data_IF_798963238563
#
_entry.id   IF_798963238563
#
_cell.length_a   1.000
_cell.length_b   1.000
_cell.length_c   1.000
_cell.angle_alpha   90.00
_cell.angle_beta   90.00
_cell.angle_gamma   90.00
#
_symmetry.space_group_name_H-M   'P 1'
#
loop_
_entity.id
_entity.type
_entity.pdbx_description
1 polymer ?
#
# COMPACT_ATOMS: atom_id res chain seq x y z
N UNK A 1 6.28 -1.20 16.36
CA UNK A 1 6.45 -0.33 17.18
C UNK A 1 5.25 0.94 17.74
N UNK A 2 5.04 1.52 18.94
CA UNK A 2 4.38 2.53 19.03
C UNK A 2 5.12 4.13 19.11
N UNK A 3 4.76 4.89 18.26
CA UNK A 3 5.48 6.24 18.80
C UNK A 3 4.33 7.18 19.22
N UNK A 4 4.38 7.27 20.45
CA UNK A 4 3.07 7.88 21.11
C UNK A 4 3.48 9.12 22.09
N UNK A 5 3.03 10.23 21.77
CA UNK A 5 3.35 11.27 22.28
C UNK A 5 3.71 12.44 21.75
N UNK A 6 4.37 13.66 22.18
CA UNK A 6 4.59 14.65 21.29
C UNK A 6 6.14 14.52 20.71
N UNK A 7 6.33 15.14 19.70
CA UNK A 7 7.58 15.23 18.78
C UNK A 7 8.59 16.24 19.41
N UNK A 8 9.57 16.06 19.98
CA UNK A 8 10.49 17.03 20.73
C UNK A 8 11.79 16.71 19.44
N UNK A 9 12.43 17.95 19.55
CA UNK A 9 13.87 17.66 18.92
C UNK A 9 14.90 16.36 19.35
N UNK A 10 14.38 16.11 20.34
CA UNK A 10 15.06 14.89 20.83
C UNK A 10 14.84 13.70 19.86
N UNK A 11 13.19 13.51 19.66
CA UNK A 11 12.47 12.16 19.00
C UNK A 11 13.75 11.81 17.99
N UNK A 12 14.23 12.51 17.07
CA UNK A 12 14.81 11.05 16.26
C UNK A 12 15.95 10.60 16.76
N UNK A 13 16.84 11.15 17.48
CA UNK A 13 18.28 10.79 18.11
C UNK A 13 17.25 9.49 19.35
N UNK A 14 15.97 9.54 19.72
CA UNK A 14 15.79 8.42 20.46
C UNK A 14 15.76 7.27 19.86
N UNK A 15 14.49 7.60 18.37
CA UNK A 15 13.92 6.43 17.64
C UNK A 15 15.76 5.86 16.88
N UNK A 16 16.50 6.47 16.62
CA UNK A 16 17.71 6.01 16.15
C UNK A 16 18.75 4.83 17.31
N UNK A 17 18.43 5.88 18.50
CA UNK A 17 18.87 4.52 19.86
C UNK A 17 18.21 3.20 19.98
N UNK A 18 16.65 3.68 19.62
CA UNK A 18 15.76 1.93 19.39
C UNK A 18 15.59 1.27 18.85
N UNK A 19 15.77 1.41 17.37
CA UNK A 19 16.07 0.77 15.97
C UNK A 19 17.77 0.02 16.17
N UNK A 20 18.52 0.55 17.13
CA UNK A 20 20.10 0.05 17.72
C UNK A 20 20.03 -1.12 18.52
N UNK A 21 19.42 -0.58 19.46
CA UNK A 21 19.09 -1.63 20.41
C UNK A 21 17.91 -2.91 20.87
N UNK A 22 16.93 -2.94 19.74
CA UNK A 22 15.79 -3.63 19.88
C UNK A 22 15.42 -4.24 18.75
N UNK A 23 14.82 -5.66 18.86
CA UNK A 23 13.70 -6.28 17.95
C UNK A 23 12.88 -5.86 17.63
N UNK A 24 13.10 -5.51 16.08
CA UNK A 24 11.11 -4.29 15.96
C UNK A 24 10.79 -4.99 14.78
N UNK A 25 9.23 -5.02 15.08
CA UNK A 25 8.29 -5.18 13.75
C UNK A 25 8.85 -3.47 12.95
N UNK A 26 8.54 -3.96 11.26
CA UNK A 26 8.68 -2.96 10.25
C UNK A 26 8.06 -2.09 10.06
N UNK A 27 7.31 -1.41 11.57
CA UNK A 27 6.32 -0.80 11.08
C UNK A 27 5.74 -0.29 12.58
N UNK A 28 5.87 1.38 12.37
CA UNK A 28 5.70 2.87 13.52
C UNK A 28 4.20 2.33 13.57
N UNK A 29 3.33 2.73 14.25
CA UNK A 29 1.83 3.11 14.93
C UNK A 29 2.35 4.31 15.61
N UNK A 30 1.51 5.72 15.16
CA UNK A 30 1.22 6.70 15.62
C UNK A 30 0.01 7.20 16.33
N UNK A 31 0.42 7.73 17.78
CA UNK A 31 -0.34 8.02 18.46
C UNK A 31 0.21 9.77 18.96
N UNK A 32 0.26 10.74 18.07
CA UNK A 32 0.85 11.84 18.16
C UNK A 32 0.12 13.12 17.74
N UNK A 33 0.14 14.09 18.89
CA UNK A 33 -0.30 15.42 18.34
C UNK A 33 0.23 16.25 17.70
N UNK A 34 1.25 15.21 17.51
CA UNK A 34 2.40 16.55 16.58
C UNK A 34 3.99 17.18 17.56
N UNK A 35 3.79 18.36 17.18
CA UNK A 35 5.29 18.76 18.26
C UNK A 35 6.05 19.76 17.37
N UNK A 36 7.44 19.53 17.36
CA UNK A 36 8.40 20.16 16.29
C UNK A 36 8.28 19.98 15.08
N UNK A 37 7.84 20.29 14.23
CA UNK A 37 8.03 20.35 12.16
C UNK A 37 9.60 19.60 12.10
N UNK A 38 10.61 20.35 12.20
CA UNK A 38 12.01 19.93 11.90
C UNK A 38 12.53 18.72 12.10
N UNK A 39 11.79 18.33 13.33
CA UNK A 39 12.38 16.72 14.02
C UNK A 39 11.27 15.66 13.67
N UNK A 40 10.20 16.13 13.45
CA UNK A 40 9.37 15.14 12.58
C UNK A 40 9.69 14.83 11.08
N UNK A 41 10.29 16.06 10.35
CA UNK A 41 10.87 15.64 9.08
C UNK A 41 11.92 14.55 9.04
N UNK A 42 12.67 14.76 10.09
CA UNK A 42 14.26 13.93 10.28
C UNK A 42 13.70 12.45 10.90
N UNK A 43 12.77 12.41 11.36
CA UNK A 43 12.23 11.48 11.92
C UNK A 43 11.47 10.35 10.75
N UNK A 44 10.55 11.08 10.08
CA UNK A 44 10.14 10.46 8.98
C UNK A 44 11.11 10.11 7.98
N UNK A 45 11.77 10.58 7.58
CA UNK A 45 13.43 10.59 6.73
C UNK A 45 14.09 9.24 7.08
N UNK A 46 14.37 9.14 8.98
CA UNK A 46 14.69 7.83 9.18
C UNK A 46 14.19 6.30 9.07
N UNK A 47 12.00 6.99 9.10
CA UNK A 47 11.56 5.98 8.93
C UNK A 47 11.77 5.35 7.13
N UNK A 48 11.76 6.41 6.58
CA UNK A 48 11.83 6.00 4.93
C UNK A 48 13.49 5.06 4.77
N UNK A 49 14.70 5.79 5.37
CA UNK A 49 15.54 4.91 5.29
C UNK A 49 15.93 3.72 5.71
N UNK A 50 14.86 3.42 6.70
CA UNK A 50 14.90 2.16 6.89
C UNK A 50 13.88 1.14 6.72
N UNK A 51 13.08 1.52 5.59
CA UNK A 51 12.26 0.75 4.97
C UNK A 51 10.72 0.47 5.92
N UNK A 52 10.47 1.58 7.27
CA UNK A 52 9.85 1.00 7.72
C UNK A 52 8.62 1.72 7.25
N UNK A 53 7.21 0.71 7.50
CA UNK A 53 5.99 1.24 7.32
C UNK A 53 5.34 1.85 8.62
N UNK A 54 4.10 3.00 7.71
CA UNK A 54 3.44 3.60 9.56
C UNK A 54 2.11 3.46 9.41
N UNK A 55 1.18 3.34 10.34
CA UNK A 55 0.42 3.30 10.66
C UNK A 55 -0.70 4.14 11.64
N UNK A 56 -1.57 4.80 11.44
CA UNK A 56 -2.50 5.41 12.19
C UNK A 56 -3.80 4.55 12.42
N UNK A 57 -4.52 4.24 13.48
CA UNK A 57 -5.52 3.35 13.36
C UNK A 57 -5.58 2.87 15.05
N UNK A 58 -6.57 1.90 15.54
CA UNK A 58 -6.67 0.78 16.28
C UNK A 58 -7.46 0.05 16.83
N UNK A 59 -7.43 -0.59 17.41
CA UNK A 59 -6.58 -1.00 18.87
C UNK A 59 -5.20 -1.23 18.26
N UNK A 60 -3.91 -0.72 18.56
CA UNK A 60 -2.93 -1.49 18.86
C UNK A 60 -2.69 -2.29 20.26
N UNK A 61 -2.00 -3.96 20.13
CA UNK A 61 -2.30 -4.07 21.19
C UNK A 61 -0.42 -4.83 21.04
N UNK A 62 -0.33 -5.11 21.99
CA UNK A 62 1.20 -5.59 22.40
C UNK A 62 1.00 -6.71 22.46
N UNK A 63 1.27 -7.63 21.00
CA UNK A 63 2.34 -8.74 20.98
C UNK A 63 2.86 -9.48 21.65
N UNK A 64 2.95 -10.11 22.20
CA UNK A 64 3.83 -11.07 22.98
C UNK A 64 4.37 -12.39 22.67
N UNK A 65 4.50 -12.38 21.35
CA UNK A 65 5.28 -13.23 20.59
C UNK A 65 4.60 -14.27 20.31
N UNK A 66 5.06 -15.20 19.15
CA UNK A 66 4.36 -16.36 18.29
C UNK A 66 4.14 -17.70 18.90
N UNK A 67 4.72 -17.60 20.81
CA UNK A 67 5.01 -18.71 21.00
C UNK A 67 3.46 -18.86 22.35
N UNK A 68 2.71 -19.65 21.88
CA UNK A 68 1.11 -19.66 22.31
C UNK A 68 0.03 -19.81 21.75
N UNK A 69 -1.33 -20.31 21.75
CA UNK A 69 -2.61 -20.09 21.70
C UNK A 69 -2.94 -18.91 22.07
N UNK A 70 -4.03 -18.37 21.16
CA UNK A 70 -3.61 -16.77 21.42
C UNK A 70 -4.49 -16.78 23.02
N UNK A 71 -3.80 -16.23 24.00
CA UNK A 71 -4.16 -15.33 25.28
C UNK A 71 -4.88 -14.46 25.59
N UNK A 72 -6.30 -14.55 26.18
CA UNK A 72 -6.92 -13.41 26.36
C UNK A 72 -6.42 -12.21 27.31
N UNK A 73 -5.16 -11.92 27.13
CA UNK A 73 -4.13 -10.88 27.73
C UNK A 73 -3.75 -9.83 26.91
N UNK A 74 -4.20 -9.70 25.54
CA UNK A 74 -3.73 -8.60 25.01
C UNK A 74 -4.21 -7.31 25.81
N UNK A 75 -2.69 -6.66 25.66
CA UNK A 75 -3.02 -5.24 26.58
C UNK A 75 -3.26 -4.24 25.50
N UNK A 76 -4.26 -3.46 25.13
CA UNK A 76 -4.26 -2.21 24.00
C UNK A 76 -3.33 -0.89 24.82
N UNK A 77 -2.41 -0.73 23.99
CA UNK A 77 -1.59 0.04 23.98
C UNK A 77 -1.89 1.55 22.98
N UNK A 78 -2.67 1.32 21.92
CA UNK A 78 -3.65 2.78 22.19
C UNK A 78 -4.41 1.96 21.23
N UNK A 79 -5.87 2.75 21.89
CA UNK A 79 -7.71 2.12 21.04
C UNK A 79 -8.03 2.93 19.81
N UNK A 80 -7.29 4.11 19.62
CA UNK A 80 -7.65 4.99 18.23
C UNK A 80 -6.07 5.63 18.29
N UNK A 81 -4.97 5.91 18.04
CA UNK A 81 -4.34 6.44 17.25
C UNK A 81 -4.62 7.57 16.51
N UNK A 82 -4.06 8.62 16.82
CA UNK A 82 -3.96 10.20 16.31
C UNK A 82 -2.98 10.51 15.18
N UNK A 83 -2.49 11.51 14.27
CA UNK A 83 -1.35 11.56 13.83
C UNK A 83 -1.96 13.36 13.17
N UNK A 84 -1.48 14.03 13.87
CA UNK A 84 -1.55 15.57 13.56
C UNK A 84 -0.41 16.54 13.66
N UNK A 85 -0.51 17.45 12.84
CA UNK A 85 0.53 18.78 12.47
C UNK A 85 1.93 17.54 12.67
N UNK A 86 2.89 17.92 13.26
CA UNK A 86 4.23 17.47 12.35
C UNK A 86 3.99 15.81 12.54
N UNK A 87 3.20 15.31 13.68
CA UNK A 87 3.12 13.87 13.27
C UNK A 87 2.52 13.49 11.66
N UNK A 88 1.72 14.09 11.53
CA UNK A 88 1.41 13.74 10.06
C UNK A 88 2.68 13.36 9.02
N UNK A 89 3.75 14.38 9.21
CA UNK A 89 4.58 14.57 8.49
C UNK A 89 5.83 13.06 8.80
N UNK A 90 5.86 13.17 9.88
CA UNK A 90 6.65 11.65 9.92
C UNK A 90 6.25 9.98 9.96
N UNK A 91 4.78 10.67 9.27
CA UNK A 91 4.24 9.43 9.13
C UNK A 91 3.98 9.22 7.33
N UNK A 92 4.40 10.35 6.88
CA UNK A 92 4.66 10.07 5.71
C UNK A 92 6.17 9.85 5.28
N UNK A 93 6.92 9.08 5.85
CA UNK A 93 8.60 8.50 6.02
C UNK A 93 8.10 7.26 5.49
N UNK A 94 6.78 6.92 6.09
CA UNK A 94 6.06 5.20 5.58
C UNK A 94 6.00 4.92 4.34
N UNK A 95 7.04 3.09 4.30
CA UNK A 95 7.09 3.19 2.62
C UNK A 95 5.73 2.39 2.35
N UNK A 96 4.97 1.51 3.48
CA UNK A 96 3.76 1.55 3.15
C UNK A 96 2.88 2.46 4.39
N UNK A 97 1.54 2.88 3.91
CA UNK A 97 1.41 4.14 4.86
C UNK A 97 0.13 3.53 5.10
N UNK A 98 -0.65 3.33 6.06
CA UNK A 98 -2.32 2.92 6.28
C UNK A 98 -3.08 4.00 7.34
N UNK A 99 -3.81 4.26 7.09
CA UNK A 99 -5.03 5.17 8.21
C UNK A 99 -6.18 3.99 7.88
N UNK A 100 -6.73 3.49 8.99
CA UNK A 100 -7.68 2.51 9.48
C UNK A 100 -8.73 2.96 9.83
N UNK A 101 -9.48 2.48 10.26
CA UNK A 101 -10.96 3.06 10.91
C UNK A 101 -10.65 2.95 12.04
N UNK A 102 -10.70 4.08 12.84
CA UNK A 102 -10.55 4.99 14.03
C UNK A 102 -9.33 5.99 14.38
N UNK A 103 -8.38 5.91 13.02
CA UNK A 103 -7.34 6.34 13.11
C UNK A 103 -8.12 7.63 12.82
N UNK A 104 -6.99 8.91 13.08
CA UNK A 104 -6.96 10.32 12.83
C UNK A 104 -6.31 10.99 12.50
N UNK A 105 -5.81 11.26 10.56
CA UNK A 105 -4.64 11.98 10.20
C UNK A 105 -5.27 13.54 9.61
N UNK A 106 -4.39 14.25 10.45
CA UNK A 106 -4.49 15.94 9.79
C UNK A 106 -3.27 16.84 9.96
N UNK A 107 -3.96 17.76 9.04
CA UNK A 107 -2.29 19.09 9.00
C UNK A 107 -3.17 20.24 8.93
N UNK A 108 -2.35 21.27 10.22
CA UNK A 108 -3.18 22.11 10.03
C UNK A 108 -2.00 23.42 9.91
N UNK A 109 -2.19 24.74 9.53
CA UNK A 109 -1.55 26.09 9.40
C UNK A 109 -0.29 26.08 10.10
N UNK A 110 1.22 26.29 9.94
CA UNK A 110 1.93 25.73 10.78
C UNK A 110 2.20 27.53 11.67
N UNK A 111 2.59 27.40 12.72
CA UNK A 111 3.01 28.18 13.92
C UNK A 111 4.26 28.12 14.90
N UNK A 112 4.74 28.81 14.67
CA UNK A 112 6.31 29.40 15.74
C UNK A 112 6.12 29.83 17.43
N UNK A 113 5.98 29.02 18.61
CA UNK A 113 5.79 30.21 19.50
C UNK A 113 4.55 30.30 19.97
N UNK A 114 3.65 29.52 19.42
CA UNK A 114 1.94 29.60 19.60
C UNK A 114 1.67 30.78 18.97
N UNK A 115 2.35 31.36 17.68
CA UNK A 115 1.91 32.24 16.86
C UNK A 115 1.97 31.72 15.20
N UNK A 116 0.95 31.76 14.35
CA UNK A 116 1.12 32.31 13.25
C UNK A 116 2.88 32.52 12.30
N UNK A 117 3.13 31.69 11.29
CA UNK A 117 4.37 32.11 10.76
C UNK A 117 4.15 33.59 10.48
N UNK A 118 5.25 34.35 9.98
CA UNK A 118 5.41 35.10 9.28
C UNK A 118 5.41 35.11 7.74
N UNK A 119 5.31 35.96 7.12
CA UNK A 119 5.08 35.90 5.52
C UNK A 119 6.20 34.85 4.99
N UNK A 120 7.84 35.47 5.08
CA UNK A 120 8.68 34.86 4.22
C UNK A 120 9.19 33.82 4.94
N UNK A 121 8.51 33.41 6.29
CA UNK A 121 8.86 31.77 7.17
C UNK A 121 8.06 31.08 6.40
N UNK A 122 7.17 31.24 6.50
CA UNK A 122 5.73 31.02 5.80
C UNK A 122 6.42 30.36 4.17
N UNK A 123 6.76 31.30 3.45
CA UNK A 123 6.85 31.12 2.09
C UNK A 123 8.48 29.61 2.05
N UNK A 124 8.94 29.97 2.98
CA UNK A 124 10.29 28.92 3.13
C UNK A 124 9.87 27.69 3.39
N UNK A 125 8.73 27.84 4.32
CA UNK A 125 8.30 26.23 5.51
C UNK A 125 7.30 25.76 4.12
N UNK A 126 6.64 26.06 3.35
CA UNK A 126 5.70 25.80 2.25
C UNK A 126 7.04 25.00 1.13
N UNK A 127 7.94 25.68 1.00
CA UNK A 127 8.99 25.23 -0.10
C UNK A 127 9.29 23.97 0.25
N UNK A 128 10.01 23.78 1.61
CA UNK A 128 10.68 22.77 2.48
C UNK A 128 9.55 21.41 2.42
N UNK A 129 8.52 21.64 3.26
CA UNK A 129 7.66 20.73 3.11
C UNK A 129 7.01 20.42 1.78
N UNK A 130 7.13 21.10 0.43
CA UNK A 130 6.60 20.78 -0.80
C UNK A 130 7.67 19.76 -0.95
N UNK A 131 9.10 20.04 -0.99
CA UNK A 131 9.93 19.07 -1.42
C UNK A 131 10.32 17.78 -0.27
N UNK A 132 9.77 17.98 0.84
CA UNK A 132 9.71 16.69 1.41
C UNK A 132 8.33 15.81 0.95
N UNK A 133 7.03 16.64 0.80
CA UNK A 133 6.25 15.53 -0.04
C UNK A 133 6.58 14.94 -1.09
N UNK A 134 7.06 15.76 -2.13
CA UNK A 134 7.97 15.15 -3.05
C UNK A 134 8.98 13.64 -2.99
N UNK A 135 9.75 14.34 -1.64
CA UNK A 135 10.64 12.88 -1.45
C UNK A 135 9.59 11.67 -0.63
N UNK A 136 8.63 11.89 -0.33
CA UNK A 136 8.06 11.04 0.45
C UNK A 136 7.23 10.71 -0.94
N UNK A 137 6.83 10.50 -2.21
CA UNK A 137 5.82 10.61 -3.22
C UNK A 137 4.35 10.80 -2.53
N UNK A 138 4.18 12.02 -2.11
CA UNK A 138 2.74 12.80 -1.59
C UNK A 138 2.67 13.51 -2.22
N UNK A 139 1.10 13.82 -2.74
CA UNK A 139 0.67 14.83 -3.69
C UNK A 139 0.52 15.78 -2.71
N UNK A 140 1.80 16.74 -3.44
CA UNK A 140 1.54 18.10 -2.99
C UNK A 140 0.32 19.53 -2.22
N UNK A 141 -0.74 18.98 -2.72
CA UNK A 141 -2.70 19.45 -2.53
C UNK A 141 -2.41 19.36 -1.32
N UNK A 142 -1.75 18.40 -0.48
CA UNK A 142 -1.61 18.15 0.88
C UNK A 142 -1.66 19.71 1.96
N UNK A 143 -0.40 20.63 1.34
CA UNK A 143 -0.38 21.71 1.76
C UNK A 143 -1.62 22.73 1.58
N UNK A 144 -2.26 22.39 0.85
CA UNK A 144 -3.74 23.04 0.52
C UNK A 144 -4.01 23.00 1.92
N UNK A 145 -4.43 21.38 2.27
CA UNK A 145 -5.21 21.15 3.33
C UNK A 145 -4.31 21.96 4.58
N UNK A 146 -3.21 22.08 4.96
CA UNK A 146 -2.39 22.06 5.63
C UNK A 146 -2.59 23.89 6.13
N UNK A 147 -2.76 25.02 5.09
CA UNK A 147 -2.86 26.30 4.99
C UNK A 147 -4.09 26.90 5.12
N UNK A 148 -5.09 25.87 4.71
CA UNK A 148 -6.66 26.07 4.97
C UNK A 148 -7.09 25.80 6.09
N UNK A 149 -6.38 25.17 6.94
CA UNK A 149 -6.79 25.02 8.14
C UNK A 149 -6.12 25.77 9.50
N UNK A 150 -6.87 26.75 10.29
CA UNK A 150 -6.73 27.20 11.28
C UNK A 150 -5.87 26.48 12.35
N UNK A 151 -4.86 27.15 13.23
CA UNK A 151 -3.74 26.66 14.03
C UNK A 151 -4.19 25.96 15.07
N UNK A 152 -5.57 26.33 15.50
CA UNK A 152 -5.99 26.03 16.80
C UNK A 152 -7.02 25.12 16.16
N UNK A 153 -7.46 24.38 14.72
CA UNK A 153 -8.31 23.65 14.82
C UNK A 153 -7.96 22.19 14.38
N UNK A 154 -8.00 20.91 14.82
CA UNK A 154 -7.79 19.58 14.45
C UNK A 154 -8.46 19.48 13.15
N UNK A 155 -8.57 19.38 12.31
CA UNK A 155 -9.21 18.85 11.77
C UNK A 155 -8.55 17.35 10.84
N UNK A 156 -9.33 16.24 10.54
CA UNK A 156 -8.96 15.06 9.95
C UNK A 156 -9.30 15.05 8.50
N UNK A 157 -8.43 14.42 7.96
CA UNK A 157 -8.58 14.51 6.21
C UNK A 157 -9.39 12.95 6.50
N UNK A 158 -10.49 13.25 5.26
CA UNK A 158 -10.88 12.10 5.53
C UNK A 158 -10.20 10.69 4.27
N UNK A 159 -10.67 9.63 4.56
CA UNK A 159 -9.69 8.31 4.36
C UNK A 159 -9.78 8.47 2.38
N UNK A 160 -10.71 8.68 2.38
CA UNK A 160 -10.70 9.00 0.78
C UNK A 160 -10.40 9.87 -0.09
N UNK A 161 -10.24 11.44 0.92
CA UNK A 161 -9.48 12.04 0.20
C UNK A 161 -7.47 11.89 0.66
N UNK A 162 -7.08 10.94 1.55
CA UNK A 162 -6.06 10.93 2.29
C UNK A 162 -5.27 9.92 0.79
N UNK A 163 -6.27 9.33 0.29
CA UNK A 163 -6.13 8.21 -0.27
C UNK A 163 -5.35 8.84 -1.69
N UNK A 164 -6.64 9.76 -2.03
CA UNK A 164 -5.85 10.47 -3.57
C UNK A 164 -4.63 11.54 -3.35
N UNK A 165 -4.58 11.86 -1.99
CA UNK A 165 -3.46 12.33 -2.06
C UNK A 165 -1.85 11.68 -1.78
N UNK A 166 -1.91 9.89 -1.86
CA UNK A 166 -1.35 9.17 -1.54
C UNK A 166 -0.40 9.34 -0.08
N UNK A 167 -1.14 10.08 0.73
CA UNK A 167 -0.68 10.25 2.29
C UNK A 167 -1.47 8.67 3.00
N UNK A 168 -1.86 7.98 2.44
CA UNK A 168 -2.61 6.52 2.44
C UNK A 168 -2.22 6.25 1.14
N UNK A 169 -1.70 5.07 1.15
CA UNK A 169 -0.60 4.53 -0.11
C UNK A 169 -1.17 3.11 -0.53
N UNK A 170 -1.96 2.60 0.79
CA UNK A 170 -2.53 1.22 1.15
C UNK A 170 -3.31 0.93 -0.20
N UNK A 171 -4.26 1.74 -0.90
CA UNK A 171 -4.95 1.38 -1.95
C UNK A 171 -4.74 2.68 -3.08
N UNK A 172 -4.00 2.70 -3.66
CA UNK A 172 -3.47 3.35 -4.91
C UNK A 172 -4.47 3.32 -5.95
N UNK A 173 -4.65 4.58 -6.86
CA UNK A 173 -5.50 5.00 -7.75
C UNK A 173 -4.88 3.60 -8.77
N UNK A 174 -6.69 2.60 -8.98
CA UNK A 174 -6.38 2.00 -10.22
C UNK A 174 -6.02 1.99 -11.43
N UNK A 175 -5.25 1.32 -11.92
CA UNK A 175 -4.60 1.58 -13.14
C UNK A 175 -5.48 1.21 -14.27
N UNK A 176 -5.09 2.21 -15.58
CA UNK A 176 -5.90 1.84 -16.61
C UNK A 176 -5.49 0.75 -17.70
N UNK A 177 -6.53 0.45 -18.39
CA UNK A 177 -5.92 -0.87 -19.26
C UNK A 177 -4.73 -0.56 -20.74
N UNK A 178 -4.07 -0.91 -21.05
CA UNK A 178 -3.38 -0.13 -22.46
C UNK A 178 -3.03 -1.16 -22.75
N UNK A 179 -2.69 -1.03 -24.13
CA UNK A 179 -2.45 -2.21 -26.19
C UNK A 179 -0.97 -1.97 -25.81
N UNK A 180 -0.16 -2.46 -26.14
CA UNK A 180 0.97 -2.87 -26.47
C UNK A 180 1.40 -4.19 -27.68
N UNK A 181 2.95 -4.13 -27.95
CA UNK A 181 3.34 -5.25 -28.69
C UNK A 181 4.19 -6.23 -28.39
N UNK A 182 4.51 -7.12 -28.55
CA UNK A 182 5.69 -8.38 -28.39
C UNK A 182 6.69 -7.80 -29.28
N UNK A 183 7.75 -8.32 -28.85
CA UNK A 183 9.16 -7.94 -30.03
C UNK A 183 8.83 -8.58 -31.24
N UNK A 184 7.79 -9.88 -31.17
CA UNK A 184 7.36 -10.75 -32.57
C UNK A 184 6.26 -9.98 -33.21
N UNK A 185 6.03 -8.78 -32.67
CA UNK A 185 4.29 -8.03 -33.41
C UNK A 185 3.26 -8.38 -32.85
N UNK A 186 3.31 -9.00 -31.70
CA UNK A 186 1.96 -9.91 -31.24
C UNK A 186 1.28 -8.74 -30.15
N UNK A 187 0.00 -8.69 -30.45
CA UNK A 187 -0.83 -7.38 -29.53
C UNK A 187 -1.03 -7.94 -28.62
N UNK A 188 -0.94 -7.48 -27.28
CA UNK A 188 -1.67 -7.87 -26.20
C UNK A 188 -2.23 -6.16 -25.24
N UNK A 189 -3.12 -6.77 -24.46
CA UNK A 189 -3.67 -6.14 -23.75
C UNK A 189 -3.31 -5.91 -22.38
N UNK A 190 -2.97 -5.21 -21.37
CA UNK A 190 -2.56 -5.20 -20.15
C UNK A 190 -3.21 -4.18 -19.29
N UNK A 191 -2.83 -4.50 -17.95
CA UNK A 191 -2.96 -3.81 -16.97
C UNK A 191 -2.14 -3.91 -15.66
N UNK A 192 -1.06 -3.22 -14.91
CA UNK A 192 -0.23 -3.22 -14.20
C UNK A 192 -0.60 -2.20 -12.62
N UNK A 193 -1.29 -3.20 -11.82
CA UNK A 193 -1.89 -2.73 -10.52
C UNK A 193 -0.66 -2.37 -9.06
N UNK A 194 -0.35 -2.03 -8.99
CA UNK A 194 0.40 -1.36 -8.11
C UNK A 194 0.05 -2.01 -6.73
N UNK A 195 0.18 -2.73 -5.80
CA UNK A 195 0.25 -3.37 -4.41
C UNK A 195 1.18 -2.98 -2.99
N UNK A 196 0.74 -1.40 -2.64
CA UNK A 196 1.89 -0.95 -1.70
C UNK A 196 2.01 -1.43 -0.13
N UNK A 197 1.07 -2.38 0.12
CA UNK A 197 0.70 -2.96 1.55
C UNK A 197 2.13 -4.33 1.33
N UNK A 198 1.88 -4.91 0.08
CA UNK A 198 2.54 -6.16 -0.21
C UNK A 198 4.44 -5.95 -0.55
N UNK A 199 4.52 -4.76 -1.03
CA UNK A 199 6.13 -3.93 -2.18
C UNK A 199 5.51 -4.66 -3.36
N UNK A 200 4.59 -5.18 -3.64
CA UNK A 200 4.44 -6.16 -5.42
C UNK A 200 3.69 -5.15 -6.32
N UNK A 201 3.76 -5.69 -7.41
CA UNK A 201 2.77 -5.67 -8.39
C UNK A 201 2.13 -6.81 -9.07
N UNK A 202 0.76 -6.98 -9.46
CA UNK A 202 0.38 -7.44 -10.18
C UNK A 202 -0.33 -7.45 -11.80
N UNK A 203 0.33 -8.19 -12.58
CA UNK A 203 -0.03 -7.33 -14.01
C UNK A 203 -0.81 -8.26 -14.19
N UNK A 204 -1.99 -7.74 -15.39
CA UNK A 204 -3.00 -8.59 -15.49
C UNK A 204 -3.02 -8.61 -17.63
N UNK A 205 -2.62 -9.47 -18.26
CA UNK A 205 -2.29 -9.28 -19.83
C UNK A 205 -3.42 -10.20 -20.27
N UNK A 206 -4.07 -9.96 -20.89
CA UNK A 206 -4.98 -10.75 -22.33
C UNK A 206 -4.09 -10.91 -23.45
N UNK A 207 -4.52 -12.07 -24.03
CA UNK A 207 -3.48 -12.28 -25.42
C UNK A 207 -4.70 -12.92 -25.48
N UNK A 208 -4.40 -13.07 -27.44
CA UNK A 208 -5.85 -13.72 -28.34
C UNK A 208 -4.46 -15.38 -28.37
N UNK A 209 -5.32 -16.14 -28.66
CA UNK A 209 -5.14 -17.81 -28.30
C UNK A 209 -5.76 -18.27 -29.29
N UNK A 210 -5.30 -19.89 -30.10
CA UNK A 210 -6.10 -20.66 -30.57
C UNK A 210 -7.40 -21.09 -29.78
N UNK A 211 -8.01 -20.52 -29.11
CA UNK A 211 -9.07 -21.12 -28.20
C UNK A 211 -10.07 -19.48 -27.58
N UNK A 212 -9.48 -18.55 -28.39
CA UNK A 212 -10.21 -17.21 -27.88
C UNK A 212 -9.24 -16.09 -27.20
N UNK A 213 -9.75 -15.90 -26.02
CA UNK A 213 -8.58 -14.89 -25.30
C UNK A 213 -8.00 -15.84 -23.95
N UNK A 214 -6.56 -15.75 -23.84
CA UNK A 214 -5.90 -15.71 -22.55
C UNK A 214 -6.26 -14.85 -21.94
N UNK A 215 -5.89 -15.22 -20.40
CA UNK A 215 -5.64 -14.13 -19.51
C UNK A 215 -4.26 -14.53 -19.01
N UNK A 216 -3.54 -13.74 -18.05
CA UNK A 216 -1.95 -13.92 -18.26
C UNK A 216 -1.99 -13.30 -16.63
N UNK A 217 -2.05 -13.14 -15.31
CA UNK A 217 -1.40 -12.91 -13.86
C UNK A 217 0.36 -13.12 -13.77
N UNK A 218 0.64 -12.13 -13.87
CA UNK A 218 2.43 -11.77 -13.05
C UNK A 218 2.30 -11.07 -12.12
N UNK A 219 2.73 -11.84 -10.89
CA UNK A 219 2.76 -11.29 -9.63
C UNK A 219 4.43 -10.90 -9.47
N UNK A 220 4.74 -9.90 -8.94
CA UNK A 220 6.05 -9.62 -8.82
C UNK A 220 6.34 -8.95 -7.12
N UNK A 221 6.73 -9.25 -6.39
CA UNK A 221 7.01 -9.22 -5.08
C UNK A 221 8.64 -8.66 -4.70
N UNK A 222 8.90 -7.44 -3.93
CA UNK A 222 9.89 -6.72 -4.02
C UNK A 222 9.94 -6.26 -2.61
N UNK A 223 9.65 -7.21 -1.44
CA UNK A 223 9.86 -7.20 -0.35
C UNK A 223 11.09 -6.65 0.46
N UNK A 224 10.90 -6.22 1.46
CA UNK A 224 12.62 -5.74 1.96
C UNK A 224 12.62 -6.51 3.40
N UNK A 225 11.96 -7.30 3.86
CA UNK A 225 11.62 -7.61 5.17
C UNK A 225 11.45 -9.00 4.93
N UNK A 226 11.33 -9.70 4.28
CA UNK A 226 11.96 -11.27 3.47
C UNK A 226 13.03 -11.72 2.85
N UNK A 227 13.72 -12.64 2.66
CA UNK A 227 14.56 -13.25 1.41
C UNK A 227 13.93 -13.39 0.40
N UNK A 228 14.20 -13.60 -0.33
CA UNK A 228 13.75 -14.03 -1.92
C UNK A 228 13.09 -15.80 -1.33
N UNK A 229 14.49 -16.35 -1.05
CA UNK A 229 13.97 -17.72 -1.01
C UNK A 229 12.45 -17.68 0.33
N UNK A 230 13.03 -17.33 1.05
CA UNK A 230 11.30 -17.04 2.01
C UNK A 230 10.37 -16.97 1.35
N UNK A 231 10.35 -16.36 0.69
CA UNK A 231 9.13 -16.00 -0.43
C UNK A 231 8.86 -16.82 -1.65
N UNK A 232 9.57 -17.47 -2.06
CA UNK A 232 9.92 -19.05 -2.78
C UNK A 232 9.13 -19.60 -1.91
N UNK A 233 9.64 -20.34 -0.64
CA UNK A 233 9.09 -21.20 -0.08
C UNK A 233 7.51 -20.76 0.45
N UNK A 234 7.04 -19.67 1.11
CA UNK A 234 5.69 -19.20 1.10
C UNK A 234 5.02 -19.81 0.32
N UNK A 235 5.48 -18.84 -1.11
CA UNK A 235 4.30 -18.32 -1.93
C UNK A 235 3.84 -20.30 -2.88
N UNK A 236 5.08 -21.07 -2.85
CA UNK A 236 4.70 -22.23 -3.30
C UNK A 236 4.09 -23.27 -2.80
N UNK A 237 4.68 -23.07 -0.91
CA UNK A 237 3.69 -23.32 -0.19
C UNK A 237 2.21 -23.52 -0.51
N UNK A 238 1.65 -22.22 -0.50
CA UNK A 238 0.80 -21.74 -0.82
C UNK A 238 -0.09 -22.15 -2.29
N UNK A 239 0.64 -22.54 -2.69
CA UNK A 239 0.39 -22.79 -4.27
C UNK A 239 0.10 -24.55 -3.94
N UNK A 240 0.89 -25.32 -3.48
CA UNK A 240 0.58 -26.37 -3.88
C UNK A 240 -0.91 -26.80 -2.65
N UNK A 241 -1.01 -26.26 -1.75
CA UNK A 241 -2.01 -26.21 -0.71
C UNK A 241 -3.35 -25.82 -1.63
N UNK A 242 -3.33 -24.96 -2.65
CA UNK A 242 -4.12 -24.49 -3.43
C UNK A 242 -4.43 -25.72 -4.60
N UNK A 243 -3.28 -26.45 -4.82
CA UNK A 243 -3.54 -27.54 -5.40
C UNK A 243 -4.32 -28.75 -4.94
N UNK A 244 -4.49 -28.79 -3.50
CA UNK A 244 -4.90 -29.79 -2.25
C UNK A 244 -6.44 -29.46 -2.34
N UNK A 245 -6.73 -28.14 -2.03
CA UNK A 245 -7.54 -27.66 -0.94
C UNK A 245 -8.86 -27.11 -2.19
N UNK A 246 -8.65 -26.96 -3.50
CA UNK A 246 -9.42 -26.75 -4.65
C UNK A 246 -10.62 -25.57 -4.01
N UNK A 247 -10.18 -24.46 -3.61
CA UNK A 247 -10.52 -23.37 -3.86
C UNK A 247 -10.18 -22.78 -5.34
N UNK A 248 -11.05 -22.16 -6.36
CA UNK A 248 -11.19 -21.84 -7.70
C UNK A 248 -10.34 -20.57 -7.41
N UNK A 249 -9.74 -20.53 -8.58
CA UNK A 249 -9.11 -18.92 -9.04
C UNK A 249 -10.19 -18.36 -9.53
N UNK A 250 -10.70 -17.13 -9.30
CA UNK A 250 -11.70 -16.34 -9.81
C UNK A 250 -11.53 -14.96 -10.19
N UNK A 251 -11.86 -14.59 -11.60
CA UNK A 251 -11.95 -13.13 -12.14
C UNK A 251 -13.16 -12.68 -11.92
N UNK A 252 -13.21 -11.27 -12.01
CA UNK A 252 -14.81 -10.52 -11.69
C UNK A 252 -15.49 -11.68 -11.03
N UNK A 253 -15.50 -12.39 -10.07
CA UNK A 253 -16.57 -13.28 -9.36
C UNK A 253 -16.79 -14.66 -10.03
N UNK A 254 -15.99 -15.10 -11.15
CA UNK A 254 -16.30 -16.07 -12.26
C UNK A 254 -14.64 -16.68 -11.73
N UNK A 255 -14.84 -18.09 -11.57
CA UNK A 255 -14.40 -19.35 -11.86
C UNK A 255 -13.73 -19.74 -12.94
N UNK A 256 -12.61 -19.07 -12.87
CA UNK A 256 -11.50 -19.59 -14.70
C UNK A 256 -11.28 -21.04 -15.09
N UNK A 257 -10.95 -21.39 -16.03
CA UNK A 257 -10.32 -22.82 -16.26
C UNK A 257 -8.66 -22.19 -16.19
N UNK A 258 -7.82 -22.90 -15.60
CA UNK A 258 -6.87 -22.63 -15.41
C UNK A 258 -5.99 -23.54 -16.71
N UNK A 259 -4.62 -22.73 -16.98
CA UNK A 259 -4.23 -23.45 -18.30
C UNK A 259 -2.62 -23.38 -17.73
N UNK A 260 -2.70 -22.92 -16.91
CA UNK A 260 -1.14 -23.68 -16.32
C UNK A 260 -1.59 -23.39 -14.14
N UNK A 261 -0.93 -24.04 -13.86
CA UNK A 261 -0.45 -23.88 -12.67
C UNK A 261 0.10 -22.11 -12.19
N UNK A 262 0.54 -22.12 -10.90
CA UNK A 262 1.47 -20.57 -10.76
C UNK A 262 2.74 -21.49 -10.82
N UNK A 263 3.56 -20.67 -11.65
CA UNK A 263 5.41 -20.58 -12.14
C UNK A 263 5.86 -19.37 -11.60
N UNK A 264 6.94 -20.26 -11.09
CA UNK A 264 7.77 -19.29 -10.62
C UNK A 264 8.67 -18.82 -11.84
N UNK A 265 9.07 -17.22 -12.17
CA UNK A 265 9.60 -17.30 -13.85
C UNK A 265 10.91 -16.66 -12.89
N UNK A 266 11.36 -16.25 -12.01
CA UNK A 266 12.32 -15.30 -11.46
C UNK A 266 11.87 -15.64 -9.42
N UNK A 267 13.18 -15.17 -8.63
CA UNK A 267 12.87 -15.62 -7.40
C UNK A 267 11.45 -14.79 -6.51
N UNK A 268 11.27 -13.93 -7.42
CA UNK A 268 10.56 -12.59 -6.85
C UNK A 268 8.97 -13.19 -7.62
N UNK A 269 8.94 -13.15 -9.00
CA UNK A 269 7.81 -13.30 -9.70
C UNK A 269 7.47 -14.52 -10.32
N UNK A 270 6.10 -14.78 -9.93
CA UNK A 270 5.16 -15.64 -10.50
C UNK A 270 4.08 -15.92 -11.59
N UNK A 271 3.46 -16.77 -12.14
CA UNK A 271 2.62 -16.57 -12.86
C UNK A 271 1.58 -17.29 -13.26
N UNK A 272 0.18 -17.14 -13.81
CA UNK A 272 -0.68 -17.82 -13.57
C UNK A 272 -1.28 -17.81 -15.06
N UNK A 273 -1.80 -18.75 -16.04
CA UNK A 273 -2.38 -18.91 -16.73
C UNK A 273 -3.70 -19.35 -17.18
N UNK A 274 -4.77 -18.72 -17.99
CA UNK A 274 -6.37 -19.28 -17.33
C UNK A 274 -6.69 -18.57 -18.95
N UNK A 275 -7.80 -19.43 -19.30
CA UNK A 275 -9.08 -19.29 -20.30
C UNK A 275 -9.64 -18.10 -20.11
N UNK A 276 -10.48 -16.92 -20.75
CA UNK A 276 -11.19 -15.89 -21.02
C UNK A 276 -11.75 -16.02 -21.54
N UNK A 277 -13.39 -16.55 -20.79
CA UNK A 277 -14.28 -17.14 -21.40
C UNK A 277 -15.52 -15.60 -21.70
N UNK A 278 -16.35 -16.05 -22.44
CA UNK A 278 -16.88 -14.35 -22.77
C UNK A 278 -18.05 -14.21 -21.39
N UNK A 279 -18.31 -15.37 -20.77
CA UNK A 279 -18.86 -14.94 -19.60
C UNK A 279 -18.08 -14.20 -18.55
N UNK A 280 -16.55 -14.44 -18.50
CA UNK A 280 -15.64 -13.69 -17.77
C UNK A 280 -15.83 -12.75 -18.34
N UNK A 281 -15.35 -12.52 -19.59
CA UNK A 281 -14.74 -10.92 -20.11
C UNK A 281 -16.43 -9.96 -20.11
N UNK A 282 -17.29 -10.54 -20.00
CA UNK A 282 -18.98 -9.68 -19.72
C UNK A 282 -18.96 -9.47 -18.80
N UNK A 283 -18.90 -9.83 -17.35
CA UNK A 283 -18.38 -9.48 -16.13
C UNK A 283 -17.62 -8.56 -15.71
N UNK A 284 -16.09 -9.04 -16.61
CA UNK A 284 -15.12 -8.08 -16.60
C UNK A 284 -15.63 -6.35 -17.02
N UNK A 285 -16.45 -6.82 -18.15
CA UNK A 285 -16.97 -5.56 -18.62
C UNK A 285 -17.76 -4.42 -18.04
N UNK A 286 -18.81 -5.11 -17.40
CA UNK A 286 -20.11 -5.11 -16.64
C UNK A 286 -19.75 -4.34 -15.54
N UNK A 287 -18.82 -4.19 -14.97
CA UNK A 287 -18.23 -3.84 -13.22
C UNK A 287 -17.19 -2.45 -13.81
N UNK A 288 -17.09 -1.66 -13.01
CA UNK A 288 -16.23 -0.46 -13.20
C UNK A 288 -14.88 -0.80 -12.47
N UNK A 289 -14.98 -2.01 -11.68
CA UNK A 289 -13.51 -2.24 -11.15
C UNK A 289 -14.14 -3.82 -10.68
N UNK A 290 -13.07 -5.15 -10.85
CA UNK A 290 -13.35 -6.35 -10.54
C UNK A 290 -11.74 -6.89 -9.79
N UNK A 291 -11.92 -8.07 -8.76
CA UNK A 291 -11.38 -8.26 -8.29
C UNK A 291 -10.69 -9.79 -9.15
N UNK A 292 -9.54 -9.98 -8.74
CA UNK A 292 -8.54 -11.55 -9.33
C UNK A 292 -8.33 -12.09 -7.56
N UNK A 293 -9.23 -13.12 -7.49
CA UNK A 293 -8.72 -13.96 -5.96
C UNK A 293 -7.98 -14.96 -6.68
N UNK A 294 -6.17 -15.58 -6.31
CA UNK A 294 -5.66 -16.48 -6.68
C UNK A 294 -6.22 -18.10 -5.69
N UNK A 295 -7.36 -17.84 -5.25
CA UNK A 295 -8.06 -18.61 -4.19
C UNK A 295 -6.96 -19.57 -3.15
N UNK A 296 -6.36 -18.56 -2.79
CA UNK A 296 -5.04 -19.64 -1.58
C UNK A 296 -5.96 -19.80 -0.40
N UNK A 297 -5.81 -20.76 0.07
CA UNK A 297 -6.31 -21.27 1.90
C UNK A 297 -6.00 -20.23 2.16
N UNK A 298 -4.81 -20.34 2.53
CA UNK A 298 -4.11 -19.34 3.42
C UNK A 298 -3.42 -18.00 3.08
N UNK A 299 -4.69 -16.47 3.98
CA UNK A 299 -4.11 -15.21 3.18
C UNK A 299 -2.26 -14.83 3.73
N UNK A 300 -1.68 -15.24 3.59
CA UNK A 300 -0.12 -13.81 4.21
C UNK A 300 -0.76 -12.83 3.65
N UNK A 301 -0.74 -12.19 4.41
CA UNK A 301 -1.63 -10.30 3.70
C UNK A 301 -0.44 -9.34 3.17
N UNK A 302 1.07 -10.10 3.32
CA UNK A 302 2.00 -9.56 2.91
C UNK A 302 2.43 -10.34 1.28
N UNK A 303 2.20 -11.45 1.05
CA UNK A 303 2.41 -12.36 -0.25
C UNK A 303 1.35 -12.65 -0.98
N UNK A 304 0.12 -12.45 -0.79
CA UNK A 304 -1.15 -12.79 -1.24
C UNK A 304 -1.00 -11.85 -2.58
N UNK A 305 -1.42 -12.24 -4.19
CA UNK A 305 -1.76 -11.66 -5.24
C UNK A 305 -2.70 -11.10 -5.02
N UNK A 306 -3.62 -11.99 -4.47
CA UNK A 306 -5.22 -10.46 -4.61
C UNK A 306 -5.10 -9.17 -5.21
N UNK A 307 -6.12 -9.07 -5.83
CA UNK A 307 -5.70 -7.47 -6.64
C UNK A 307 -7.40 -6.96 -7.27
N UNK A 308 -7.68 -6.00 -6.90
CA UNK A 308 -8.85 -5.45 -7.55
C UNK A 308 -8.15 -4.85 -8.97
N UNK A 309 -8.58 -4.58 -10.59
CA UNK A 309 -8.59 -4.48 -11.74
C UNK A 309 -8.94 -3.08 -11.93
N UNK A 310 -9.17 -1.56 -12.63
CA UNK A 310 -9.82 -0.79 -13.12
C UNK A 310 -10.52 -2.05 -14.51
N UNK A 311 -11.72 -1.53 -14.79
CA UNK A 311 -12.36 -1.57 -16.35
C UNK A 311 -12.21 -0.46 -17.17
N UNK A 312 -11.54 0.62 -16.70
CA UNK A 312 -11.10 1.44 -17.23
C UNK A 312 -10.45 1.38 -18.72
N UNK A 313 -10.97 1.88 -19.86
CA UNK A 313 -10.26 1.14 -21.55
C UNK A 313 -10.01 0.09 -21.72
N UNK A 314 -10.89 -0.87 -20.50
CA UNK A 314 -10.34 -2.70 -20.92
C UNK A 314 -11.48 -2.77 -22.26
N UNK A 315 -12.80 -2.30 -22.19
CA UNK A 315 -13.23 -2.77 -23.59
C UNK A 315 -12.64 -2.17 -25.13
N UNK A 316 -12.16 -0.64 -25.00
CA UNK A 316 -10.95 -0.16 -26.20
C UNK A 316 -9.82 -1.81 -26.38
N UNK A 317 -9.27 -1.63 -25.01
CA UNK A 317 -8.29 -2.79 -25.17
C UNK A 317 -8.69 -3.88 -25.95
N UNK A 318 -9.32 -4.56 -25.34
CA UNK A 318 -9.97 -6.17 -26.02
C UNK A 318 -10.14 -6.16 -27.37
N UNK A 319 -11.07 -4.96 -28.00
CA UNK A 319 -11.13 -4.85 -28.75
C UNK A 319 -10.17 -4.70 -30.32
N UNK A 320 -8.80 -4.42 -29.60
CA UNK A 320 -8.03 -3.84 -30.37
C UNK A 320 -7.28 -5.09 -30.98
N UNK A 321 -6.98 -6.35 -29.60
CA UNK A 321 -6.26 -7.73 -29.85
C UNK A 321 -7.39 -8.54 -31.10
N UNK A 322 -8.11 -7.79 -31.58
CA UNK A 322 -9.61 -8.54 -32.55
C UNK A 322 -9.53 -8.31 -33.74
N UNK A 323 -8.58 -7.61 -34.02
CA UNK A 323 -7.76 -6.93 -35.92
C UNK A 323 -6.82 -7.14 -35.77
#
# INVERSE_FOLDING_TARGET
>A
MLAQGVITSTTPRAFRQFLASEKYEPVVYFDSPGGSLTAALELGRLIRARGLDTYVGGPYEAFEGLAGPAREDTRTLARRGICFSACAYAFLGGVSREINEGGSYGVHQFYSGGRPLGDASTQVTMTVLASYLDEMGVDRRLLDFASLTPSDRLSSIPLAAARRLLVDNTAPELATWTVDTTSSGKLYAYVVQRQPRRDAVVSFLVTHSDSGLAGTIVYRIKQKFRTANEIDEIFLQETKDFAENVRPVTVAGINVHLSSNWTGKSHEGYALRFQLDSSTVESMLAQTSFDFDPGFPRVYSDVSPEVTFSSEKLRQSLLALSR
#
